data_IF_672547542398
#
_entry.id   IF_672547542398
#
_cell.length_a   1.000
_cell.length_b   1.000
_cell.length_c   1.000
_cell.angle_alpha   90.00
_cell.angle_beta   90.00
_cell.angle_gamma   90.00
#
_symmetry.space_group_name_H-M   'P 1'
#
loop_
_entity.id
_entity.type
_entity.pdbx_description
1 polymer ?
#
# COMPACT_ATOMS: atom_id res chain seq x y z
N UNK A 1 16.19 -76.16 -41.92
CA UNK A 1 15.36 -77.48 -41.33
C UNK A 1 14.27 -76.06 -40.10
N UNK A 2 14.00 -76.02 -40.15
CA UNK A 2 12.43 -76.05 -39.42
C UNK A 2 12.55 -75.31 -38.07
N UNK A 3 11.99 -74.63 -37.54
CA UNK A 3 10.43 -74.22 -36.88
C UNK A 3 10.98 -74.20 -34.98
N UNK A 4 10.44 -73.27 -33.77
CA UNK A 4 8.96 -72.73 -34.00
C UNK A 4 9.54 -72.12 -32.66
N UNK A 5 8.31 -71.04 -32.77
CA UNK A 5 7.90 -70.73 -31.06
C UNK A 5 8.67 -70.04 -30.20
N UNK A 6 8.13 -68.94 -29.30
CA UNK A 6 7.14 -68.50 -29.07
C UNK A 6 6.98 -66.80 -28.76
N UNK A 7 6.04 -66.04 -29.51
CA UNK A 7 5.22 -64.98 -28.55
C UNK A 7 5.31 -64.70 -27.59
N UNK A 8 5.53 -63.42 -27.06
CA UNK A 8 4.90 -62.37 -26.22
C UNK A 8 4.54 -60.89 -26.11
N UNK A 9 4.07 -60.11 -26.54
CA UNK A 9 3.49 -58.97 -25.85
C UNK A 9 4.12 -57.97 -26.49
N UNK A 10 3.65 -56.87 -27.70
CA UNK A 10 3.43 -55.74 -27.71
C UNK A 10 2.53 -54.69 -26.17
N UNK A 11 3.07 -53.86 -25.98
CA UNK A 11 2.28 -52.89 -25.27
C UNK A 11 2.86 -51.33 -25.66
N UNK A 12 2.45 -50.55 -27.18
CA UNK A 12 2.64 -49.66 -27.83
C UNK A 12 1.65 -48.51 -26.68
N UNK A 13 2.47 -48.13 -25.75
CA UNK A 13 1.72 -47.22 -25.01
C UNK A 13 1.84 -45.73 -25.36
N UNK A 14 1.30 -45.25 -26.41
CA UNK A 14 1.01 -44.00 -26.85
C UNK A 14 0.99 -43.10 -25.36
N UNK A 15 2.06 -42.03 -25.30
CA UNK A 15 1.62 -40.82 -24.30
C UNK A 15 1.30 -39.79 -24.81
N UNK A 16 -0.34 -39.37 -24.86
CA UNK A 16 -0.60 -39.02 -25.30
C UNK A 16 0.38 -37.38 -24.83
N UNK A 17 0.84 -35.92 -26.17
CA UNK A 17 1.07 -35.32 -25.82
C UNK A 17 -0.21 -34.05 -25.15
N UNK A 18 -0.29 -33.95 -23.61
CA UNK A 18 -0.96 -33.52 -23.39
C UNK A 18 -0.06 -31.97 -23.80
N UNK A 19 -0.86 -31.15 -24.07
CA UNK A 19 -0.37 -29.81 -24.88
C UNK A 19 -0.97 -29.00 -23.29
N UNK A 20 -0.06 -28.23 -22.67
CA UNK A 20 0.51 -27.05 -22.04
C UNK A 20 0.07 -25.98 -22.35
N UNK A 21 -1.20 -25.87 -22.69
CA UNK A 21 -1.43 -24.33 -23.01
C UNK A 21 -1.47 -24.02 -21.64
N UNK A 22 -0.28 -23.14 -21.54
CA UNK A 22 -0.41 -21.84 -21.04
C UNK A 22 -0.65 -20.86 -20.46
N UNK A 23 -2.28 -20.90 -20.97
CA UNK A 23 -3.20 -19.39 -21.10
C UNK A 23 -3.71 -19.68 -19.12
N UNK A 24 -2.57 -18.91 -18.48
CA UNK A 24 -2.54 -18.67 -17.38
C UNK A 24 -3.97 -17.78 -17.24
N UNK A 25 -5.30 -18.74 -16.73
CA UNK A 25 -6.64 -18.36 -16.07
C UNK A 25 -6.35 -17.73 -14.86
N UNK A 26 -5.24 -18.08 -14.32
CA UNK A 26 -4.64 -17.06 -13.14
C UNK A 26 -4.36 -15.99 -13.32
N UNK A 27 -4.43 -14.79 -14.24
CA UNK A 27 -4.49 -13.88 -14.11
C UNK A 27 -5.90 -13.20 -14.24
N UNK A 28 -7.26 -13.56 -14.70
CA UNK A 28 -8.16 -13.23 -14.37
C UNK A 28 -8.60 -12.63 -13.20
N UNK A 29 -8.09 -12.93 -11.95
CA UNK A 29 -8.49 -12.48 -10.92
C UNK A 29 -7.84 -11.20 -9.89
N UNK A 30 -7.30 -10.73 -11.26
CA UNK A 30 -6.13 -9.60 -10.49
C UNK A 30 -7.11 -8.20 -11.97
N UNK A 31 -6.88 -6.92 -11.16
CA UNK A 31 -6.89 -5.81 -12.07
C UNK A 31 -6.28 -5.81 -13.18
N UNK A 32 -6.23 -5.18 -14.49
CA UNK A 32 -5.14 -5.50 -15.44
C UNK A 32 -4.34 -4.30 -15.27
N UNK A 33 -4.41 -3.50 -14.08
CA UNK A 33 -3.43 -2.18 -13.71
C UNK A 33 -2.95 -1.77 -12.29
N UNK A 34 -1.77 -1.86 -12.35
CA UNK A 34 -1.60 -1.37 -10.79
C UNK A 34 -1.38 -0.49 -10.45
N UNK A 35 -0.86 0.32 -9.39
CA UNK A 35 -1.25 1.39 -8.81
C UNK A 35 0.13 2.15 -8.42
N UNK A 36 0.70 3.02 -8.53
CA UNK A 36 1.80 3.88 -8.01
C UNK A 36 1.14 4.94 -7.33
N UNK A 37 1.85 5.13 -5.75
CA UNK A 37 1.54 6.31 -5.25
C UNK A 37 2.71 7.44 -5.31
N UNK A 38 2.87 8.58 -5.33
CA UNK A 38 4.12 9.56 -5.04
C UNK A 38 3.34 10.66 -4.58
N UNK A 39 4.41 10.64 -3.08
CA UNK A 39 4.30 11.59 -2.24
C UNK A 39 4.72 13.27 -2.62
N UNK A 40 4.45 13.97 -3.31
CA UNK A 40 5.31 14.95 -3.62
C UNK A 40 5.43 16.14 -3.13
N UNK A 41 4.49 16.33 -1.93
CA UNK A 41 4.59 17.16 -0.74
C UNK A 41 4.14 16.95 0.46
N UNK A 42 5.00 17.07 1.69
CA UNK A 42 4.54 17.37 3.07
C UNK A 42 5.71 18.03 3.85
N UNK A 43 4.98 18.13 4.93
CA UNK A 43 5.96 18.60 6.14
C UNK A 43 6.24 17.18 6.90
N UNK A 44 7.37 16.83 7.12
CA UNK A 44 8.27 15.98 7.92
C UNK A 44 8.48 16.32 9.73
N UNK A 45 8.30 17.86 9.64
CA UNK A 45 8.68 18.10 10.96
C UNK A 45 7.48 18.87 11.55
N UNK A 46 7.13 17.94 12.72
CA UNK A 46 5.81 18.62 13.42
C UNK A 46 6.05 19.25 14.76
N UNK A 47 6.10 20.68 14.54
CA UNK A 47 6.09 20.85 15.91
C UNK A 47 4.38 20.75 16.91
N UNK A 48 4.48 19.85 17.72
CA UNK A 48 3.44 18.77 18.62
C UNK A 48 2.37 20.04 19.01
N UNK A 49 3.57 21.43 19.45
CA UNK A 49 3.13 22.29 20.89
C UNK A 49 2.55 23.58 19.69
N UNK A 50 2.77 23.65 18.58
CA UNK A 50 2.49 24.87 17.52
C UNK A 50 1.45 24.39 16.97
N UNK A 51 1.05 22.69 16.64
CA UNK A 51 0.55 22.68 15.68
C UNK A 51 -1.28 22.67 15.93
N UNK A 52 -1.76 23.11 15.33
CA UNK A 52 -3.76 23.17 15.41
C UNK A 52 -4.30 22.22 14.20
N UNK A 53 -5.08 21.49 14.66
CA UNK A 53 -5.53 20.55 13.48
C UNK A 53 -4.80 19.58 12.97
N UNK A 54 -5.39 18.96 12.18
CA UNK A 54 -4.62 17.70 11.26
C UNK A 54 -3.45 17.61 10.56
N UNK A 55 -2.68 16.71 10.61
CA UNK A 55 -1.06 16.57 9.93
C UNK A 55 -2.07 16.24 7.97
N UNK A 56 -1.88 17.08 7.37
CA UNK A 56 -2.17 17.14 5.71
C UNK A 56 -0.51 16.06 5.04
N UNK A 57 -0.78 15.53 3.66
CA UNK A 57 -0.13 15.74 2.82
C UNK A 57 -0.83 17.01 1.46
N UNK A 58 0.32 17.75 1.69
CA UNK A 58 -0.32 19.07 1.03
C UNK A 58 -0.08 18.34 -0.43
N UNK A 59 0.61 17.92 -1.07
CA UNK A 59 0.47 17.07 -2.68
C UNK A 59 0.50 15.45 -2.54
N UNK A 60 -0.26 15.10 -3.59
CA UNK A 60 0.07 13.20 -3.41
C UNK A 60 -0.40 13.00 -4.87
N UNK A 61 0.16 11.98 -5.57
CA UNK A 61 -0.13 11.86 -7.16
C UNK A 61 -0.49 10.34 -6.83
N UNK A 62 -1.63 9.85 -7.58
CA UNK A 62 -1.94 8.82 -7.48
C UNK A 62 -1.84 7.63 -8.89
N UNK A 63 -0.69 7.38 -9.52
CA UNK A 63 -1.31 6.77 -11.10
C UNK A 63 -1.29 5.48 -11.20
N UNK A 64 -2.79 5.23 -12.49
CA UNK A 64 -3.03 3.40 -12.83
C UNK A 64 -1.92 3.43 -13.68
N UNK A 65 -0.92 2.43 -13.47
CA UNK A 65 -0.57 2.05 -15.39
C UNK A 65 -0.62 0.13 -15.17
N UNK A 66 -0.95 0.25 -16.86
CA UNK A 66 -1.27 -1.06 -17.41
C UNK A 66 -0.30 -1.98 -16.90
N UNK A 67 -0.27 -3.27 -16.66
CA UNK A 67 0.68 -4.34 -16.12
C UNK A 67 0.59 -5.05 -17.69
N UNK A 68 0.38 -4.77 -18.76
CA UNK A 68 0.70 -5.08 -20.08
C UNK A 68 1.13 -4.05 -20.58
N UNK A 69 1.87 -3.14 -21.46
CA UNK A 69 1.94 -2.27 -21.88
C UNK A 69 0.97 -1.88 -23.21
N UNK A 70 1.00 -3.59 -23.88
CA UNK A 70 0.16 -3.27 -25.25
C UNK A 70 -1.28 -3.68 -25.61
N UNK A 71 -2.00 -3.53 -23.99
CA UNK A 71 -3.09 -3.55 -24.46
C UNK A 71 -3.73 -2.27 -23.85
N UNK A 72 -4.75 -2.08 -24.78
CA UNK A 72 -6.03 -0.62 -24.43
C UNK A 72 -6.45 -0.68 -23.67
N UNK A 73 -6.17 -0.25 -22.44
CA UNK A 73 -6.90 -0.31 -21.16
C UNK A 73 -8.40 0.29 -21.42
N UNK A 74 -9.25 0.09 -20.95
CA UNK A 74 -10.73 0.39 -21.47
C UNK A 74 -11.49 1.42 -19.89
N UNK A 75 -12.35 2.04 -19.86
CA UNK A 75 -13.30 2.51 -18.13
C UNK A 75 -13.61 1.25 -17.52
N UNK A 76 -13.13 -0.23 -17.90
CA UNK A 76 -13.61 -0.88 -16.85
C UNK A 76 -12.68 -1.39 -15.92
N UNK A 77 -11.23 -0.53 -16.30
CA UNK A 77 -10.27 -0.74 -15.31
C UNK A 77 -9.85 0.60 -15.04
N UNK A 78 -11.22 1.59 -15.03
CA UNK A 78 -10.86 2.76 -13.87
C UNK A 78 -10.91 2.40 -12.69
N UNK A 79 -10.56 3.04 -11.86
CA UNK A 79 -9.73 2.35 -9.91
C UNK A 79 -10.86 3.43 -9.28
N UNK A 80 -11.90 2.84 -8.29
CA UNK A 80 -12.35 3.50 -7.27
C UNK A 80 -11.83 3.06 -6.09
N UNK A 81 -10.77 4.17 -5.44
CA UNK A 81 -10.15 4.01 -4.25
C UNK A 81 -10.87 4.17 -3.12
N UNK A 82 -10.98 3.77 -2.05
CA UNK A 82 -12.10 3.49 -1.00
C UNK A 82 -11.75 3.78 0.23
N UNK A 83 -10.81 2.78 0.66
CA UNK A 83 -10.45 2.76 1.72
C UNK A 83 -8.79 2.67 1.82
N UNK A 84 -8.34 3.98 2.95
CA UNK A 84 -7.00 3.98 3.32
C UNK A 84 -6.58 3.60 4.56
N UNK A 85 -5.57 2.14 4.81
CA UNK A 85 -5.35 1.96 5.93
C UNK A 85 -3.78 2.76 5.81
N UNK A 86 -3.45 3.37 7.40
CA UNK A 86 -2.77 3.72 8.29
C UNK A 86 -1.83 2.59 9.27
N UNK A 87 -0.84 2.00 8.88
CA UNK A 87 -0.03 1.69 10.13
C UNK A 87 1.20 2.31 10.88
N UNK A 88 1.02 2.34 12.05
CA UNK A 88 2.02 3.03 12.15
C UNK A 88 3.52 2.61 12.77
N UNK A 89 4.39 2.93 13.13
CA UNK A 89 5.62 2.60 14.00
C UNK A 89 6.38 3.52 13.94
N UNK A 90 7.49 3.06 15.03
CA UNK A 90 8.78 4.04 15.82
C UNK A 90 9.41 3.42 14.74
N UNK A 91 10.52 4.86 14.45
CA UNK A 91 11.60 4.68 13.87
C UNK A 91 13.23 4.69 14.40
N UNK A 92 12.87 4.97 15.54
CA UNK A 92 14.05 5.93 16.36
C UNK A 92 14.64 5.44 17.68
N UNK A 93 13.73 3.84 18.02
CA UNK A 93 13.64 3.08 18.72
C UNK A 93 13.07 2.67 20.25
N UNK A 94 12.07 3.60 20.06
CA UNK A 94 10.65 3.45 21.07
C UNK A 94 9.95 2.28 20.81
N UNK A 95 8.98 1.73 21.45
CA UNK A 95 8.01 1.02 21.54
C UNK A 95 6.19 1.70 21.35
N UNK A 96 6.37 2.23 21.81
CA UNK A 96 4.79 3.48 22.14
C UNK A 96 4.46 3.94 21.01
N UNK A 97 3.80 3.69 19.92
CA UNK A 97 2.94 3.93 18.76
C UNK A 97 1.83 5.04 19.34
N UNK A 98 1.25 5.82 18.29
CA UNK A 98 0.03 6.24 18.17
C UNK A 98 -0.59 5.23 17.51
N UNK A 99 -1.99 4.92 17.67
CA UNK A 99 -2.57 3.96 17.39
C UNK A 99 -2.59 3.98 15.54
N UNK A 100 -3.05 2.18 15.21
CA UNK A 100 -3.71 2.23 13.61
C UNK A 100 -4.95 3.08 13.27
N UNK A 101 -4.92 3.44 12.46
CA UNK A 101 -6.54 3.97 12.10
C UNK A 101 -6.51 3.66 10.23
N UNK A 102 -7.90 3.67 9.76
CA UNK A 102 -8.23 3.82 8.82
C UNK A 102 -8.99 4.89 8.16
N UNK A 103 -8.95 5.45 7.19
CA UNK A 103 -9.75 6.92 6.59
C UNK A 103 -10.61 6.37 5.13
N UNK A 104 -11.86 6.03 5.19
CA UNK A 104 -12.26 6.10 4.12
C UNK A 104 -12.51 7.38 3.23
N UNK A 105 -12.10 7.08 2.21
CA UNK A 105 -12.05 7.97 1.07
C UNK A 105 -12.09 7.28 -0.35
N UNK A 106 -13.26 8.42 -0.98
CA UNK A 106 -13.55 7.69 -2.28
C UNK A 106 -12.27 8.38 -3.57
N UNK A 107 -11.71 8.17 -3.92
CA UNK A 107 -11.00 8.58 -5.27
C UNK A 107 -11.14 7.80 -6.49
N UNK A 108 -11.24 8.46 -7.51
CA UNK A 108 -11.26 7.75 -8.81
C UNK A 108 -9.70 8.43 -9.53
N UNK A 109 -9.44 6.72 -10.15
CA UNK A 109 -8.34 6.83 -11.02
C UNK A 109 -8.31 6.85 -12.19
N UNK A 110 -8.72 7.16 -13.73
CA UNK A 110 -8.81 6.72 -14.69
C UNK A 110 -7.88 5.17 -15.09
N UNK A 111 -7.97 4.27 -15.59
CA UNK A 111 -7.48 2.93 -16.24
C UNK A 111 -6.01 3.69 -16.88
N UNK A 112 -4.79 3.76 -16.67
CA UNK A 112 -3.84 4.83 -17.24
C UNK A 112 -3.40 5.79 -16.94
N UNK A 113 -4.18 6.58 -16.60
CA UNK A 113 -4.21 7.77 -15.70
C UNK A 113 -4.03 8.27 -14.46
N UNK A 114 -3.66 9.35 -14.27
CA UNK A 114 -3.37 9.96 -12.93
C UNK A 114 -4.39 10.40 -11.84
N UNK A 115 -4.57 10.54 -10.57
CA UNK A 115 -5.58 11.48 -10.04
C UNK A 115 -4.24 12.16 -9.21
N UNK A 116 -4.52 13.77 -9.07
CA UNK A 116 -3.82 14.01 -8.09
C UNK A 116 -4.64 14.40 -6.73
N UNK A 117 -4.36 14.72 -5.91
CA UNK A 117 -5.17 15.34 -4.37
C UNK A 117 -3.97 16.11 -3.44
N UNK A 118 -4.87 17.21 -3.12
CA UNK A 118 -3.77 18.06 -2.26
C UNK A 118 -4.70 18.13 -1.29
N UNK A 119 -3.69 18.57 -0.01
CA UNK A 119 -4.24 18.79 1.23
C UNK A 119 -5.14 17.67 1.91
N UNK A 120 -4.74 16.46 1.73
CA UNK A 120 -4.99 14.96 2.07
C UNK A 120 -4.64 14.94 3.72
N UNK A 121 -5.73 14.91 4.46
CA UNK A 121 -5.48 14.14 5.92
C UNK A 121 -4.93 13.10 6.30
N UNK A 122 -3.74 12.86 6.73
CA UNK A 122 -2.86 11.73 6.80
C UNK A 122 -2.93 11.43 8.52
N UNK A 123 -2.54 12.48 9.53
CA UNK A 123 -2.24 12.39 10.78
C UNK A 123 -3.77 13.01 11.26
N UNK A 124 -4.22 12.37 12.74
CA UNK A 124 -5.33 12.64 13.36
C UNK A 124 -4.78 13.53 14.67
N UNK A 125 -5.17 14.70 14.49
CA UNK A 125 -4.77 15.76 15.83
C UNK A 125 -4.68 15.29 16.97
N UNK A 126 -6.13 14.50 17.49
CA UNK A 126 -6.57 14.29 18.40
C UNK A 126 -5.17 12.60 18.95
N UNK A 127 -3.99 12.35 18.05
CA UNK A 127 -3.17 11.62 18.80
C UNK A 127 -2.06 12.27 19.04
N UNK A 128 -2.00 13.53 18.45
CA UNK A 128 -1.20 14.51 19.03
C UNK A 128 -0.82 14.38 20.79
N UNK A 129 -1.88 14.42 21.19
CA UNK A 129 -2.59 14.69 22.79
C UNK A 129 -2.17 13.16 23.52
N UNK A 130 -1.70 12.24 23.10
CA UNK A 130 -1.64 10.94 23.43
C UNK A 130 0.02 10.65 23.53
N UNK A 131 0.41 9.69 24.52
CA UNK A 131 1.87 9.28 24.31
C UNK A 131 1.82 8.72 23.08
N UNK A 132 3.30 8.75 22.11
CA UNK A 132 4.39 8.92 22.79
C UNK A 132 4.70 11.29 22.78
N UNK A 133 3.76 11.77 22.11
CA UNK A 133 4.08 13.06 21.92
C UNK A 133 3.80 13.64 23.19
N UNK A 134 2.67 13.16 24.29
CA UNK A 134 2.76 14.03 25.32
C UNK A 134 3.50 14.29 26.32
N UNK A 135 4.78 13.27 25.92
CA UNK A 135 6.02 13.62 26.97
C UNK A 135 6.75 14.78 26.70
N UNK A 136 6.57 14.77 25.09
CA UNK A 136 7.69 16.28 24.35
C UNK A 136 7.08 17.57 24.89
N UNK A 137 5.79 17.43 25.74
CA UNK A 137 5.53 18.59 26.44
C UNK A 137 6.37 19.17 27.26
N UNK A 138 6.60 20.63 27.43
CA UNK A 138 7.42 21.27 28.65
C UNK A 138 7.06 20.82 30.35
N UNK A 139 5.63 20.71 30.38
CA UNK A 139 4.88 19.97 31.50
C UNK A 139 5.37 18.96 31.94
N UNK A 140 5.28 18.50 31.37
CA UNK A 140 5.82 16.86 31.23
C UNK A 140 7.75 16.29 30.95
N UNK A 141 8.14 17.72 31.11
CA UNK A 141 9.67 17.19 30.85
C UNK A 141 10.61 17.28 29.44
N UNK A 142 9.62 17.36 28.59
CA UNK A 142 10.05 17.72 27.30
C UNK A 142 11.05 16.22 26.70
N UNK A 143 11.05 15.35 26.82
CA UNK A 143 11.88 13.77 26.47
C UNK A 143 10.82 13.10 26.67
N UNK A 144 11.17 12.40 25.70
CA UNK A 144 10.58 10.99 25.93
C UNK A 144 11.35 9.47 26.31
N UNK A 145 10.41 8.97 27.21
CA UNK A 145 10.92 8.62 28.50
C UNK A 145 11.53 6.91 27.86
N UNK A 146 11.18 6.37 27.01
CA UNK A 146 11.66 5.51 26.17
C UNK A 146 13.03 5.57 25.44
N UNK A 147 13.03 6.81 25.09
CA UNK A 147 14.42 7.30 24.20
C UNK A 147 15.88 8.11 24.72
N UNK A 148 14.90 8.87 26.04
CA UNK A 148 15.53 10.41 26.40
C UNK A 148 15.91 11.18 25.71
N UNK A 149 15.30 11.33 24.45
CA UNK A 149 15.12 11.94 23.65
C UNK A 149 14.13 13.07 23.46
N UNK A 150 14.44 14.86 23.18
CA UNK A 150 13.43 15.72 23.21
C UNK A 150 12.64 15.64 22.04
N UNK A 151 12.70 14.71 20.88
CA UNK A 151 12.01 13.87 19.59
C UNK A 151 11.76 13.10 19.25
N UNK A 152 10.96 12.76 19.17
CA UNK A 152 10.26 11.47 18.47
C UNK A 152 9.97 10.88 16.97
N UNK A 153 10.46 10.15 16.35
CA UNK A 153 9.78 9.33 14.64
C UNK A 153 9.41 8.41 14.92
N UNK A 154 7.88 8.50 13.89
CA UNK A 154 7.19 7.10 13.72
C UNK A 154 7.16 7.72 11.64
N UNK A 155 6.73 6.07 11.88
CA UNK A 155 6.46 6.20 9.92
C UNK A 155 5.38 5.73 10.07
N UNK A 156 4.62 6.09 8.78
CA UNK A 156 3.22 5.87 8.65
C UNK A 156 3.63 4.54 7.67
N UNK A 157 3.18 3.42 7.41
CA UNK A 157 3.03 2.70 6.78
C UNK A 157 1.20 3.03 5.54
N UNK A 158 1.04 3.38 4.71
CA UNK A 158 0.04 3.89 3.95
C UNK A 158 -0.19 2.70 2.71
N UNK A 159 -1.00 2.10 3.30
CA UNK A 159 -1.86 1.04 2.01
C UNK A 159 -3.41 1.86 1.23
N UNK A 160 -3.49 1.63 0.09
CA UNK A 160 -4.23 2.37 -0.72
C UNK A 160 -5.24 1.25 -1.28
N UNK A 161 -6.39 1.02 -0.72
CA UNK A 161 -7.18 0.23 -1.71
C UNK A 161 -8.86 0.30 -2.09
N UNK A 162 -9.24 -0.54 -2.97
CA UNK A 162 -10.30 -0.38 -3.71
C UNK A 162 -10.45 -1.21 -4.94
N UNK A 163 -11.64 -0.94 -5.74
CA UNK A 163 -12.02 -1.76 -6.79
C UNK A 163 -11.95 -0.88 -8.00
N UNK A 164 -11.47 -2.17 -9.03
CA UNK A 164 -11.91 -1.63 -10.43
C UNK A 164 -12.89 -1.56 -10.66
N UNK A 165 -13.58 -0.94 -11.71
CA UNK A 165 -15.35 -0.69 -12.68
C UNK A 165 -15.77 -2.18 -12.96
N UNK A 166 -14.54 -3.39 -13.06
CA UNK A 166 -15.06 -4.46 -13.29
C UNK A 166 -15.35 -4.93 -12.43
N UNK A 167 -14.75 -4.80 -11.04
CA UNK A 167 -15.36 -5.54 -9.75
C UNK A 167 -14.16 -6.02 -9.00
N UNK A 168 -13.22 -5.90 -9.67
CA UNK A 168 -11.51 -6.48 -9.03
C UNK A 168 -11.30 -6.04 -7.91
N UNK A 169 -10.76 -6.61 -7.08
CA UNK A 169 -9.87 -5.79 -6.26
C UNK A 169 -8.95 -4.99 -6.61
N UNK A 170 -8.33 -3.99 -5.86
CA UNK A 170 -6.73 -3.58 -6.27
C UNK A 170 -6.40 -2.96 -4.78
N UNK A 171 -4.64 -2.44 -5.15
CA UNK A 171 -4.42 -2.23 -3.48
C UNK A 171 -2.99 -1.37 -4.23
N UNK A 172 -2.51 -0.48 -3.48
CA UNK A 172 -1.32 -0.18 -3.55
C UNK A 172 -0.47 -1.18 -2.98
N UNK A 173 1.48 -0.76 -3.26
CA UNK A 173 2.29 -1.23 -2.67
C UNK A 173 2.55 -0.28 -1.37
N UNK A 174 2.61 -0.37 -0.29
CA UNK A 174 3.04 0.03 0.97
C UNK A 174 3.72 1.33 1.34
N UNK A 175 3.40 2.72 1.19
CA UNK A 175 3.81 4.03 1.17
C UNK A 175 3.94 4.29 2.19
N UNK A 176 5.40 4.78 2.25
CA UNK A 176 6.27 4.80 3.82
C UNK A 176 6.02 6.82 4.05
N UNK A 177 5.78 7.13 4.71
CA UNK A 177 5.57 8.92 5.12
C UNK A 177 6.38 8.89 6.53
N UNK A 178 7.27 9.35 7.00
CA UNK A 178 7.81 9.30 7.78
C UNK A 178 7.66 11.16 8.71
N UNK A 179 7.17 11.25 9.85
CA UNK A 179 7.15 12.51 10.50
C UNK A 179 8.31 12.19 11.69
N UNK A 180 9.13 13.79 12.38
CA UNK A 180 9.51 13.64 12.96
C UNK A 180 9.23 14.60 14.09
N UNK A 181 8.69 14.21 15.12
CA UNK A 181 8.05 15.45 16.05
C UNK A 181 8.63 15.55 17.18
N UNK A 182 8.39 17.03 17.43
CA UNK A 182 9.21 17.78 18.68
C UNK A 182 8.13 18.78 19.12
N UNK A 183 8.53 19.30 20.36
CA UNK A 183 8.60 20.51 21.15
C UNK A 183 9.17 21.32 21.69
N UNK A 184 9.75 22.46 20.46
CA UNK A 184 10.73 23.60 21.16
C UNK A 184 10.15 24.78 20.69
#
# INVERSE_FOLDING_TARGET
MYRLLTICVLVAGLIFSAGCSGGSALDNNSAAVFLTVEIEQYNPEVNVCAVFGDLTIESLSIESKPKNPDITLTANQDVNLRDWDITVRRTDGGTVTSPDWYIPVSVFVPGGGTASLENYRIYPEEFLADPPFNYLFPENGGLDPETGASVVREGLHLVISGRVVSGKAISTEPVEVSFRFHCN
#
